data_IF_665073126186
#
_entry.id   IF_665073126186
#
_cell.length_a   1.000
_cell.length_b   1.000
_cell.length_c   1.000
_cell.angle_alpha   90.00
_cell.angle_beta   90.00
_cell.angle_gamma   90.00
#
_symmetry.space_group_name_H-M   'P 1'
#
loop_
_entity.id
_entity.type
_entity.pdbx_description
1 polymer ?
#
# COMPACT_ATOMS: atom_id res chain seq x y z
N UNK A 1 -13.51 22.15 11.99
CA UNK A 1 -14.00 20.02 11.57
C UNK A 1 -12.75 19.45 12.89
N UNK A 2 -13.38 18.62 13.56
CA UNK A 2 -12.72 17.91 14.44
C UNK A 2 -12.07 16.55 13.85
N UNK A 3 -11.80 16.52 12.41
CA UNK A 3 -11.35 15.32 11.94
C UNK A 3 -9.97 15.20 11.85
N UNK A 4 -9.28 14.40 12.37
CA UNK A 4 -7.40 14.09 12.52
C UNK A 4 -7.63 13.32 11.13
N UNK A 5 -6.30 13.45 10.48
CA UNK A 5 -5.73 12.56 9.78
C UNK A 5 -4.45 12.19 9.43
N UNK A 6 -4.20 10.85 9.42
CA UNK A 6 -3.10 10.17 9.61
C UNK A 6 -2.18 9.86 8.23
N UNK A 7 -1.21 10.23 7.93
CA UNK A 7 -0.53 9.74 6.79
C UNK A 7 0.51 8.82 7.07
N UNK A 8 1.05 7.84 5.92
CA UNK A 8 1.78 6.94 6.81
C UNK A 8 2.70 7.33 4.62
N UNK A 9 3.95 7.63 4.76
CA UNK A 9 4.77 8.05 3.87
C UNK A 9 6.07 7.26 3.80
N UNK A 10 6.30 6.70 2.47
CA UNK A 10 7.41 6.04 2.37
C UNK A 10 8.20 6.30 0.96
N UNK A 11 9.03 6.44 0.83
CA UNK A 11 9.83 7.33 -0.49
C UNK A 11 9.13 6.55 -1.81
N UNK A 12 8.57 7.47 -2.93
CA UNK A 12 7.83 6.77 -3.60
C UNK A 12 8.31 5.72 -4.50
N UNK A 13 9.24 5.36 -4.90
CA UNK A 13 10.01 3.99 -5.60
C UNK A 13 10.01 3.21 -5.19
N UNK A 14 10.06 3.38 -3.25
CA UNK A 14 10.05 1.92 -2.71
C UNK A 14 8.79 1.62 -2.42
N UNK A 15 7.59 2.37 -2.19
CA UNK A 15 6.47 2.00 -2.20
C UNK A 15 5.51 1.59 -3.35
N UNK A 16 5.97 2.06 -4.44
CA UNK A 16 5.75 1.12 -5.89
C UNK A 16 6.37 -0.20 -6.28
N UNK A 17 7.89 -0.65 -5.71
CA UNK A 17 8.14 -1.47 -6.02
C UNK A 17 7.66 -2.49 -4.57
N UNK A 18 7.25 -2.11 -3.65
CA UNK A 18 6.34 -2.85 -2.95
C UNK A 18 5.15 -2.94 -2.99
N UNK A 19 4.64 -2.10 -3.73
CA UNK A 19 3.07 -2.73 -4.31
C UNK A 19 3.12 -3.62 -5.33
N UNK A 20 4.70 -3.75 -6.17
CA UNK A 20 4.68 -4.80 -7.52
C UNK A 20 4.78 -5.93 -6.87
N UNK A 21 5.96 -6.03 -5.61
CA UNK A 21 5.86 -7.36 -5.86
C UNK A 21 4.60 -7.62 -4.58
N UNK A 22 4.12 -7.05 -4.46
CA UNK A 22 3.00 -7.31 -3.21
C UNK A 22 1.81 -8.18 -4.22
N UNK A 23 1.81 -7.14 -5.54
CA UNK A 23 0.36 -8.00 -6.10
C UNK A 23 0.99 -9.46 -7.21
N UNK A 24 2.51 -9.00 -7.68
CA UNK A 24 3.32 -9.95 -8.26
C UNK A 24 2.71 -11.98 -7.72
N UNK A 25 2.80 -11.43 -6.31
CA UNK A 25 2.32 -12.63 -5.25
C UNK A 25 0.67 -13.12 -6.02
N UNK A 26 -0.55 -12.04 -6.29
CA UNK A 26 -1.45 -12.23 -6.51
C UNK A 26 -1.52 -13.29 -8.06
N UNK A 27 -2.39 -14.09 -7.93
CA UNK A 27 -2.71 -15.07 -9.15
C UNK A 27 -3.68 -14.32 -10.11
N UNK A 28 -4.24 -13.04 -9.58
CA UNK A 28 -5.05 -12.57 -10.24
C UNK A 28 -4.87 -11.10 -10.68
N UNK A 29 -3.46 -10.30 -10.11
CA UNK A 29 -2.34 -9.39 -11.09
C UNK A 29 -2.18 -9.64 -12.17
N UNK A 30 -2.70 -9.03 -13.07
CA UNK A 30 -1.82 -8.91 -14.65
C UNK A 30 -0.68 -7.74 -14.64
N UNK A 31 -0.07 -7.48 -14.25
CA UNK A 31 1.45 -6.94 -14.05
C UNK A 31 2.66 -7.19 -15.31
N UNK A 32 3.03 -5.97 -15.90
CA UNK A 32 3.81 -5.73 -16.24
C UNK A 32 4.92 -7.26 -15.62
N UNK A 33 5.75 -7.41 -16.57
CA UNK A 33 7.02 -8.48 -16.43
C UNK A 33 8.46 -8.04 -15.75
N UNK A 34 8.55 -6.95 -15.67
CA UNK A 34 9.20 -5.68 -14.71
C UNK A 34 9.16 -4.63 -14.04
N UNK A 35 9.80 -4.07 -13.40
CA UNK A 35 9.34 -3.04 -12.29
C UNK A 35 9.44 -1.63 -13.33
N UNK A 36 10.27 -2.03 -13.99
CA UNK A 36 10.78 -1.07 -15.06
C UNK A 36 9.57 -0.85 -16.35
N UNK A 37 9.21 -1.62 -16.76
CA UNK A 37 7.75 -1.90 -17.61
C UNK A 37 6.54 -1.09 -16.84
N UNK A 38 6.27 -1.49 -15.56
CA UNK A 38 5.32 -0.98 -14.79
C UNK A 38 5.78 0.55 -14.79
N UNK A 39 6.95 1.05 -14.31
CA UNK A 39 6.87 2.24 -13.96
C UNK A 39 6.51 3.43 -15.51
N UNK A 40 6.49 2.38 -16.61
CA UNK A 40 5.69 3.29 -17.97
C UNK A 40 4.76 3.78 -17.97
N UNK A 41 3.81 3.33 -16.90
CA UNK A 41 2.52 3.35 -16.27
C UNK A 41 2.30 4.96 -15.96
N UNK A 42 1.82 5.90 -16.39
CA UNK A 42 1.76 7.43 -15.89
C UNK A 42 1.22 7.33 -14.46
N UNK A 43 0.24 6.65 -14.70
CA UNK A 43 -0.76 6.85 -13.28
C UNK A 43 0.34 6.31 -11.81
N UNK A 44 1.00 5.24 -12.47
CA UNK A 44 1.64 5.04 -11.23
C UNK A 44 3.10 5.86 -10.60
N UNK A 45 3.28 5.73 -11.83
CA UNK A 45 4.08 7.59 -11.35
C UNK A 45 3.68 8.71 -10.61
N UNK A 46 2.54 8.96 -11.24
CA UNK A 46 1.58 10.21 -10.20
C UNK A 46 1.44 9.79 -9.22
N UNK A 47 1.05 8.27 -8.64
CA UNK A 47 0.96 8.06 -6.88
C UNK A 47 2.31 8.54 -5.98
N UNK A 48 3.52 8.73 -6.89
CA UNK A 48 4.58 8.92 -6.15
C UNK A 48 4.70 10.63 -5.90
N UNK A 49 3.33 11.42 -6.41
CA UNK A 49 3.31 13.15 -6.64
C UNK A 49 2.71 13.35 -4.94
N UNK A 50 3.34 13.31 -3.73
CA UNK A 50 2.76 12.84 -2.78
C UNK A 50 2.20 14.32 -2.20
N UNK A 51 3.08 15.64 -2.68
CA UNK A 51 2.37 17.14 -2.55
C UNK A 51 1.42 17.78 -3.31
N UNK A 52 1.61 16.77 -4.56
CA UNK A 52 0.40 17.16 -5.94
C UNK A 52 -0.51 16.62 -5.16
N UNK A 53 -1.07 15.39 -4.08
CA UNK A 53 -1.73 14.73 -3.83
C UNK A 53 -2.72 14.80 -2.38
N UNK A 54 -1.27 15.59 -1.19
CA UNK A 54 -1.67 15.89 -0.02
C UNK A 54 -1.99 17.09 -0.24
N UNK A 55 -2.11 18.28 -1.47
CA UNK A 55 -2.49 19.78 -1.49
C UNK A 55 -3.69 19.86 -1.31
N UNK A 56 -4.73 19.05 -1.71
CA UNK A 56 -6.01 19.54 -1.21
C UNK A 56 -6.66 19.20 -0.02
N UNK A 57 -5.67 17.86 1.03
CA UNK A 57 -6.20 18.13 2.16
C UNK A 57 -5.09 19.39 3.35
N UNK A 58 -4.36 19.51 2.27
CA UNK A 58 -3.44 20.63 3.66
C UNK A 58 -4.25 22.21 3.16
N UNK A 59 -4.88 22.46 2.31
CA UNK A 59 -5.87 23.54 1.82
C UNK A 59 -6.72 23.72 2.62
N UNK A 60 -7.41 22.69 3.32
CA UNK A 60 -8.89 22.24 3.55
C UNK A 60 -8.90 21.67 5.27
N UNK A 61 -7.64 21.56 5.83
CA UNK A 61 -7.62 21.02 7.36
C UNK A 61 -6.36 21.62 7.78
N UNK A 62 -6.59 22.20 9.07
CA UNK A 62 -6.24 22.99 9.77
C UNK A 62 -4.33 22.13 9.66
N UNK A 63 -3.43 22.60 9.82
CA UNK A 63 -2.20 21.80 10.22
C UNK A 63 -1.85 20.92 11.39
N UNK A 64 -2.26 21.40 12.37
CA UNK A 64 -2.28 20.75 13.49
C UNK A 64 -3.32 19.20 13.79
N UNK A 65 -4.30 19.08 12.09
CA UNK A 65 -5.51 18.36 12.20
C UNK A 65 -4.63 16.79 11.14
N UNK A 66 -3.30 17.00 10.72
CA UNK A 66 -2.68 16.42 9.99
C UNK A 66 -1.48 16.00 10.61
N UNK A 67 -1.40 14.47 10.85
CA UNK A 67 -0.03 13.57 10.96
C UNK A 67 0.25 12.96 9.94
N UNK A 68 2.01 13.55 9.29
CA UNK A 68 2.50 13.25 8.60
C UNK A 68 3.41 12.29 9.50
N UNK A 69 3.75 10.60 9.32
CA UNK A 69 4.74 9.66 9.55
C UNK A 69 5.47 9.33 8.69
N UNK A 70 6.91 9.34 8.70
CA UNK A 70 7.70 8.70 7.65
C UNK A 70 7.56 6.74 8.51
N UNK A 71 7.53 5.72 7.08
CA UNK A 71 7.42 4.59 7.22
C UNK A 71 8.96 3.78 7.98
N UNK A 72 10.13 5.15 7.32
CA UNK A 72 11.29 4.50 8.14
C UNK A 72 11.12 5.10 9.89
N UNK A 73 10.73 5.72 9.98
CA UNK A 73 10.62 6.38 11.43
C UNK A 73 9.73 4.84 12.15
N UNK A 74 9.04 4.76 11.36
CA UNK A 74 8.13 3.36 12.19
C UNK A 74 8.90 2.03 12.33
N UNK A 75 9.94 1.80 11.47
CA UNK A 75 11.17 0.91 11.44
C UNK A 75 11.80 1.00 12.67
N UNK A 76 12.57 1.96 12.77
CA UNK A 76 13.33 2.61 13.49
C UNK A 76 12.90 2.62 15.14
N UNK A 77 11.86 3.44 14.95
CA UNK A 77 11.48 4.01 16.83
C UNK A 77 10.12 4.24 16.49
N UNK A 78 9.34 2.78 16.53
CA UNK A 78 8.28 2.43 16.76
C UNK A 78 7.29 2.95 18.09
N UNK A 79 8.09 2.99 19.04
CA UNK A 79 7.47 3.28 20.47
C UNK A 79 7.49 4.81 20.21
N UNK A 80 8.31 5.68 19.72
CA UNK A 80 8.62 6.87 20.06
C UNK A 80 6.70 7.77 18.33
N UNK A 81 6.97 6.67 17.72
CA UNK A 81 5.84 7.10 16.52
C UNK A 81 4.53 7.14 17.03
N UNK A 82 3.93 6.10 18.01
CA UNK A 82 3.27 5.29 18.39
C UNK A 82 2.52 6.21 19.65
N UNK A 83 3.89 7.07 20.43
CA UNK A 83 3.59 8.15 21.33
C UNK A 83 3.57 9.21 20.71
N UNK A 84 3.68 9.81 19.58
CA UNK A 84 3.67 10.91 18.78
C UNK A 84 2.35 11.09 18.29
N UNK A 85 1.61 9.39 17.50
CA UNK A 85 0.56 9.16 17.04
C UNK A 85 -0.76 9.55 18.11
N UNK A 86 -0.64 9.29 19.32
CA UNK A 86 -1.42 8.89 20.37
C UNK A 86 -1.40 10.44 21.02
N UNK A 87 -0.63 11.04 21.06
CA UNK A 87 -0.59 12.42 21.63
C UNK A 87 -1.45 13.29 20.71
N UNK A 88 -1.22 13.12 19.16
CA UNK A 88 -1.86 13.67 17.94
C UNK A 88 -3.44 13.47 18.28
N UNK A 89 -3.81 11.75 18.48
CA UNK A 89 -4.75 11.54 18.34
C UNK A 89 -5.93 12.06 19.70
N UNK A 90 -5.22 12.69 20.57
CA UNK A 90 -5.92 12.97 22.09
C UNK A 90 -5.95 11.55 22.77
N UNK A 91 -5.59 10.59 22.74
CA UNK A 91 -5.71 9.56 23.86
C UNK A 91 -4.46 9.39 24.81
N UNK A 92 -4.60 7.98 25.56
CA UNK A 92 -3.43 8.24 26.60
C UNK A 92 -2.07 7.73 25.85
N UNK A 93 -1.34 8.53 25.96
CA UNK A 93 0.15 7.76 25.49
C UNK A 93 0.63 6.97 26.24
N UNK A 94 0.38 6.28 27.33
CA UNK A 94 0.90 5.24 28.26
C UNK A 94 0.41 4.13 27.85
N UNK A 95 -0.77 3.85 26.86
CA UNK A 95 -1.19 2.30 26.39
C UNK A 95 -0.05 1.95 25.74
N UNK A 96 0.38 0.45 26.33
CA UNK A 96 0.61 -0.36 25.29
C UNK A 96 -0.23 -1.58 24.81
N UNK A 97 -0.11 -1.74 23.18
CA UNK A 97 -1.13 -3.03 22.71
C UNK A 97 0.13 -4.38 23.09
N UNK A 98 -1.00 -5.33 23.59
CA UNK A 98 -0.82 -6.89 23.65
C UNK A 98 0.46 -6.90 22.65
N UNK A 99 1.83 -7.44 22.23
CA UNK A 99 2.88 -7.40 21.93
C UNK A 99 2.20 -8.47 20.02
N UNK A 100 1.77 -8.32 19.13
CA UNK A 100 1.95 -9.08 18.06
C UNK A 100 2.81 -9.82 17.72
N UNK A 101 2.50 -10.96 18.28
CA UNK A 101 3.84 -12.42 18.07
C UNK A 101 3.84 -12.45 16.36
N UNK A 102 2.72 -12.25 15.12
CA UNK A 102 2.78 -12.38 14.21
C UNK A 102 2.94 -11.58 13.14
N UNK A 103 3.94 -11.36 12.63
CA UNK A 103 4.94 -11.26 11.43
C UNK A 103 3.57 -11.31 10.41
N UNK A 104 2.88 -10.68 9.34
CA UNK A 104 2.55 -11.11 8.78
C UNK A 104 3.55 -10.96 6.88
N UNK A 105 4.23 -11.76 6.80
CA UNK A 105 5.62 -12.34 5.90
C UNK A 105 5.13 -12.23 4.66
N UNK A 106 5.34 -11.35 3.93
CA UNK A 106 5.11 -11.72 2.40
C UNK A 106 5.11 -13.32 2.07
N UNK A 107 4.09 -13.78 1.51
CA UNK A 107 3.83 -15.44 1.07
C UNK A 107 4.25 -15.21 -0.07
N UNK A 108 5.17 -15.75 -0.64
CA UNK A 108 5.70 -16.27 -1.59
C UNK A 108 4.86 -17.90 -2.18
N UNK A 109 4.28 -18.01 -3.55
CA UNK A 109 3.38 -19.28 -3.71
C UNK A 109 4.29 -20.35 -3.67
N UNK A 110 3.50 -21.39 -2.73
CA UNK A 110 4.37 -22.43 -2.43
C UNK A 110 4.64 -23.65 -3.96
N UNK A 111 4.00 -23.24 -4.76
CA UNK A 111 4.43 -23.90 -6.14
C UNK A 111 4.57 -23.10 -7.42
N UNK A 112 5.34 -22.77 -7.68
CA UNK A 112 5.47 -20.94 -8.84
C UNK A 112 4.82 -21.65 -10.12
N UNK A 113 5.40 -23.17 -10.60
CA UNK A 113 4.58 -23.58 -11.97
C UNK A 113 3.65 -23.50 -11.87
N UNK A 114 2.76 -23.58 -10.83
CA UNK A 114 0.79 -23.86 -10.66
C UNK A 114 0.57 -22.71 -10.83
N UNK A 115 1.35 -21.45 -9.91
CA UNK A 115 0.89 -20.08 -10.23
C UNK A 115 1.23 -19.69 -11.39
N UNK A 116 2.24 -19.62 -12.01
CA UNK A 116 2.13 -19.39 -13.62
C UNK A 116 1.47 -19.78 -14.40
N UNK A 117 1.04 -21.26 -14.39
CA UNK A 117 -0.37 -21.40 -15.26
C UNK A 117 -1.52 -21.61 -14.97
N UNK A 118 -1.38 -20.91 -13.90
CA UNK A 118 -3.13 -20.14 -13.24
C UNK A 118 -3.59 -18.85 -13.72
N UNK A 119 -2.21 -18.27 -14.13
CA UNK A 119 -2.00 -16.74 -14.37
C UNK A 119 -2.41 -16.67 -15.83
N UNK A 120 -1.80 -17.99 -16.50
CA UNK A 120 -1.71 -17.95 -17.85
C UNK A 120 -3.18 -17.87 -18.18
N UNK A 121 -3.63 -19.30 -17.29
CA UNK A 121 -5.33 -19.32 -18.04
C UNK A 121 -6.29 -18.19 -17.06
N UNK A 122 -5.89 -17.34 -16.21
CA UNK A 122 -6.62 -15.98 -16.09
C UNK A 122 -6.23 -15.59 -17.63
N UNK A 123 -5.44 -14.97 -17.91
CA UNK A 123 -5.22 -13.76 -18.84
C UNK A 123 -5.71 -14.44 -20.26
N UNK A 124 -5.84 -15.46 -20.50
CA UNK A 124 -6.42 -16.33 -21.08
C UNK A 124 -7.65 -16.34 -22.01
N UNK A 125 -8.09 -16.41 -20.65
CA UNK A 125 -9.89 -16.32 -20.02
C UNK A 125 -10.32 -14.49 -20.02
N UNK A 126 -9.98 -13.64 -19.53
CA UNK A 126 -9.75 -12.06 -19.64
C UNK A 126 -9.61 -11.89 -20.71
N UNK A 127 -8.94 -12.33 -22.16
CA UNK A 127 -9.30 -11.84 -23.29
C UNK A 127 -10.19 -11.92 -23.82
N UNK A 128 -10.70 -12.99 -23.29
CA UNK A 128 -12.39 -13.43 -23.87
C UNK A 128 -13.58 -12.23 -23.95
N UNK A 129 -14.47 -11.97 -24.64
CA UNK A 129 -14.97 -10.79 -24.49
C UNK A 129 -16.53 -11.19 -23.60
N UNK A 130 -16.76 -10.47 -22.33
CA UNK A 130 -18.20 -11.25 -21.71
C UNK A 130 -17.70 -12.09 -20.44
N UNK A 131 -16.14 -12.75 -20.18
CA UNK A 131 -15.99 -13.53 -19.74
C UNK A 131 -15.55 -12.51 -17.78
N UNK A 132 -14.81 -11.66 -18.60
CA UNK A 132 -14.03 -10.81 -17.54
C UNK A 132 -15.45 -10.11 -16.53
N UNK A 133 -16.92 -10.22 -16.51
CA UNK A 133 -17.23 -9.72 -15.71
C UNK A 133 -17.72 -10.77 -14.46
N UNK A 134 -17.42 -12.22 -15.02
CA UNK A 134 -17.49 -13.60 -14.48
C UNK A 134 -16.33 -13.65 -12.93
N UNK A 135 -15.14 -13.04 -13.89
CA UNK A 135 -14.24 -13.04 -12.85
C UNK A 135 -13.61 -12.54 -11.97
N UNK A 136 -14.45 -11.20 -11.80
CA UNK A 136 -14.47 -10.26 -11.07
C UNK A 136 -15.30 -9.98 -9.74
N UNK A 137 -16.13 -10.76 -9.27
CA UNK A 137 -17.26 -10.32 -8.42
C UNK A 137 -16.94 -11.99 -7.77
N UNK A 138 -16.87 -11.44 -6.47
CA UNK A 138 -16.18 -10.75 -4.93
C UNK A 138 -15.19 -11.99 -4.73
#
# INVERSE_FOLDING_TARGET
HDIKLLVCLRPPVEMIYSWYWYNRNAVVASLPESFEKMMENLFLRDLGRFAHHLRPYLDRFPAENILVVQFDAIRREPDRVQEGVYKFLNVDADFKPPAETGKNPARAPRFPLLQSGAQRLYTAMSAFPGVGKFLKSP
#
